data_IF_973071101093
#
_entry.id   IF_973071101093
#
_cell.length_a   1.000
_cell.length_b   1.000
_cell.length_c   1.000
_cell.angle_alpha   90.00
_cell.angle_beta   90.00
_cell.angle_gamma   90.00
#
_symmetry.space_group_name_H-M   'P 1'
#
loop_
_entity.id
_entity.type
_entity.pdbx_description
1 polymer ?
#
# COMPACT_ATOMS: atom_id res chain seq x y z
N UNK A 1 9.08 -13.31 -5.18
CA UNK A 1 7.51 -12.91 -4.93
C UNK A 1 7.50 -11.50 -5.64
N UNK A 2 7.26 -11.57 -7.36
CA UNK A 2 6.90 -9.95 -7.85
C UNK A 2 5.86 -9.90 -8.34
N UNK A 3 4.45 -10.72 -7.83
CA UNK A 3 3.63 -10.32 -8.12
C UNK A 3 2.48 -8.95 -7.58
N UNK A 4 3.18 -8.79 -6.41
CA UNK A 4 2.61 -7.74 -5.48
C UNK A 4 2.76 -6.43 -6.69
N UNK A 5 4.14 -5.81 -6.12
CA UNK A 5 4.81 -5.03 -6.60
C UNK A 5 4.22 -4.86 -8.20
N UNK A 6 4.29 -5.38 -9.41
CA UNK A 6 3.73 -4.95 -10.48
C UNK A 6 2.18 -5.06 -10.63
N UNK A 7 1.34 -5.16 -9.66
CA UNK A 7 0.29 -4.94 -9.25
C UNK A 7 -0.19 -3.79 -9.08
N UNK A 8 0.68 -3.24 -7.55
CA UNK A 8 0.43 -1.85 -7.28
C UNK A 8 1.13 -0.76 -8.35
N UNK A 9 2.02 -1.29 -9.28
CA UNK A 9 2.54 -0.33 -10.10
C UNK A 9 1.80 -0.41 -11.24
N UNK A 10 0.73 -1.32 -11.57
CA UNK A 10 -0.14 -1.46 -12.54
C UNK A 10 -1.79 -0.41 -12.36
N UNK A 11 -1.62 -0.83 -10.86
CA UNK A 11 -3.02 -0.04 -10.46
C UNK A 11 -2.09 1.67 -10.09
N UNK A 12 -1.10 2.22 -10.19
CA UNK A 12 -0.06 3.79 -10.14
C UNK A 12 -0.35 4.39 -11.83
N UNK A 13 -0.14 3.19 -12.59
CA UNK A 13 -0.05 3.67 -14.13
C UNK A 13 -1.09 3.45 -14.62
N UNK A 14 -1.96 2.95 -14.24
CA UNK A 14 -3.75 3.10 -15.59
C UNK A 14 -4.46 3.84 -14.57
N UNK A 15 -4.35 5.48 -14.86
CA UNK A 15 -5.41 6.07 -13.68
C UNK A 15 -6.75 5.85 -14.06
N UNK A 16 -7.49 5.07 -14.87
CA UNK A 16 -8.21 4.80 -15.03
C UNK A 16 -9.13 4.01 -14.06
N UNK A 17 -8.30 3.45 -12.81
CA UNK A 17 -8.48 2.47 -11.69
C UNK A 17 -8.64 3.94 -10.33
N UNK A 18 -8.20 4.74 -10.52
CA UNK A 18 -8.41 5.82 -9.94
C UNK A 18 -9.64 6.66 -10.01
N UNK A 19 -10.34 6.90 -10.74
CA UNK A 19 -11.78 6.77 -11.09
C UNK A 19 -12.77 5.52 -10.99
N UNK A 20 -12.40 4.12 -10.94
CA UNK A 20 -12.94 3.00 -10.51
C UNK A 20 -13.81 3.23 -9.80
N UNK A 21 -15.10 2.62 -9.64
CA UNK A 21 -15.99 2.91 -8.62
C UNK A 21 -15.51 2.06 -7.82
N UNK A 22 -15.67 2.09 -5.75
CA UNK A 22 -15.41 1.58 -4.53
C UNK A 22 -15.59 -0.20 -4.92
N UNK A 23 -16.67 -0.30 -5.48
CA UNK A 23 -17.67 -2.04 -5.89
C UNK A 23 -16.37 -2.63 -7.05
N UNK A 24 -16.11 -1.63 -8.35
CA UNK A 24 -15.40 -2.28 -9.50
C UNK A 24 -13.95 -2.79 -8.47
N UNK A 25 -13.19 -1.97 -7.88
CA UNK A 25 -11.81 -1.96 -7.22
C UNK A 25 -11.82 -3.26 -6.32
N UNK A 26 -13.11 -3.10 -5.75
CA UNK A 26 -13.19 -4.60 -4.30
C UNK A 26 -13.28 -6.03 -4.87
N UNK A 27 -13.71 -5.88 -6.54
CA UNK A 27 -13.53 -7.03 -7.11
C UNK A 27 -12.71 -7.44 -7.76
N UNK A 28 -11.80 -6.51 -7.80
CA UNK A 28 -10.35 -6.63 -8.58
C UNK A 28 -9.25 -6.93 -7.33
N UNK A 29 -9.69 -6.37 -6.13
CA UNK A 29 -8.43 -7.04 -5.03
C UNK A 29 -9.13 -8.16 -4.32
N UNK A 30 -10.44 -8.55 -4.94
CA UNK A 30 -10.76 -9.97 -4.48
C UNK A 30 -10.05 -11.13 -5.61
N UNK A 31 -10.59 -10.69 -6.84
CA UNK A 31 -9.96 -11.71 -7.76
C UNK A 31 -8.36 -11.57 -7.20
N UNK A 32 -7.06 -10.91 -7.12
CA UNK A 32 -6.39 -10.40 -7.00
C UNK A 32 -5.82 -11.39 -5.35
N UNK A 33 -6.55 -11.81 -4.78
CA UNK A 33 -6.65 -12.20 -3.46
C UNK A 33 -5.59 -11.04 -2.55
N UNK A 34 -6.35 -9.52 -2.59
CA UNK A 34 -5.81 -9.36 -1.29
C UNK A 34 -6.26 -9.42 -0.32
N UNK A 35 -5.52 -8.75 1.08
CA UNK A 35 -5.98 -8.47 2.19
C UNK A 35 -7.52 -8.23 2.33
N UNK A 36 -8.81 -8.34 3.01
CA UNK A 36 -10.04 -8.56 3.29
C UNK A 36 -10.29 -6.85 4.31
N UNK A 37 -9.13 -6.61 4.86
CA UNK A 37 -9.09 -5.12 5.51
C UNK A 37 -8.61 -4.07 4.14
N UNK A 38 -7.91 -4.64 2.73
CA UNK A 38 -7.08 -3.58 1.72
C UNK A 38 -9.12 -3.74 1.25
N UNK A 39 -9.22 -4.68 0.71
CA UNK A 39 -10.89 -4.76 -0.05
C UNK A 39 -11.97 -3.63 0.85
N UNK A 40 -12.15 -4.29 1.94
CA UNK A 40 -13.02 -3.63 3.19
C UNK A 40 -12.89 -1.66 2.78
N UNK A 41 -11.67 -1.34 3.25
CA UNK A 41 -10.87 0.23 3.00
C UNK A 41 -11.26 0.68 2.05
N UNK A 42 -11.32 0.19 0.49
CA UNK A 42 -11.26 0.80 -0.82
C UNK A 42 -13.21 0.30 -0.98
N UNK A 43 -13.90 -0.42 -0.43
CA UNK A 43 -15.43 -0.46 -0.30
C UNK A 43 -16.35 0.72 0.52
N UNK A 44 -15.42 0.73 1.61
CA UNK A 44 -16.24 1.58 2.47
C UNK A 44 -15.51 3.32 2.98
N UNK A 45 -14.30 3.45 2.04
CA UNK A 45 -13.48 4.76 2.19
C UNK A 45 -12.69 4.77 3.64
N UNK A 46 -13.01 3.76 4.61
CA UNK A 46 -12.64 4.16 5.65
C UNK A 46 -11.37 2.72 6.23
N UNK A 47 -10.25 3.71 5.89
CA UNK A 47 -8.64 3.51 6.18
C UNK A 47 -8.25 2.89 7.72
N UNK A 48 -9.04 3.19 8.30
CA UNK A 48 -8.71 2.92 9.90
C UNK A 48 -8.32 1.51 10.34
N UNK A 49 -9.14 0.41 9.94
CA UNK A 49 -8.93 -0.70 10.07
C UNK A 49 -7.45 -1.06 8.95
N UNK A 50 -7.46 -0.12 7.77
CA UNK A 50 -6.05 -0.58 6.90
C UNK A 50 -4.62 -0.16 7.66
N UNK A 51 -4.67 0.80 8.12
CA UNK A 51 -3.39 1.46 9.16
C UNK A 51 -3.06 0.77 10.30
N UNK A 52 -4.28 -0.09 10.75
CA UNK A 52 -3.62 -1.04 11.80
C UNK A 52 -3.33 -1.73 11.45
N UNK A 53 -3.54 -2.62 10.37
CA UNK A 53 -2.90 -3.74 9.54
C UNK A 53 -1.39 -3.45 9.42
N UNK A 54 -0.99 -2.10 8.77
CA UNK A 54 0.33 -2.03 7.94
C UNK A 54 1.29 -1.41 9.34
N UNK A 55 0.41 -1.12 10.54
CA UNK A 55 1.38 -0.20 11.13
C UNK A 55 2.05 -1.64 12.27
N UNK A 56 1.68 -2.81 11.92
CA UNK A 56 2.66 -3.50 12.48
C UNK A 56 3.89 -4.11 11.90
N UNK A 57 4.66 -2.80 11.06
CA UNK A 57 5.74 -3.10 10.67
C UNK A 57 6.32 -1.05 11.05
N UNK A 58 6.40 -0.97 12.04
CA UNK A 58 7.41 -0.10 12.55
C UNK A 58 8.49 -0.18 11.87
N UNK A 59 8.27 0.28 10.33
CA UNK A 59 9.50 0.57 9.73
C UNK A 59 10.25 1.98 9.52
N UNK A 60 10.09 2.58 10.67
CA UNK A 60 11.13 3.47 10.96
C UNK A 60 12.91 3.08 11.00
N UNK A 61 13.14 2.67 10.46
CA UNK A 61 14.50 2.94 9.82
C UNK A 61 15.21 3.65 9.51
N UNK A 62 15.85 5.12 10.09
CA UNK A 62 16.45 6.07 9.39
C UNK A 62 17.31 5.62 8.32
N UNK A 63 16.98 6.25 7.11
CA UNK A 63 17.75 5.75 5.65
C UNK A 63 19.29 6.17 6.22
N UNK A 64 20.50 6.39 6.51
CA UNK A 64 21.64 6.92 6.45
C UNK A 64 21.61 8.16 7.87
N UNK A 65 22.75 7.71 9.00
CA UNK A 65 23.44 9.11 9.41
C UNK A 65 24.79 8.91 9.03
N UNK A 66 24.82 10.38 8.02
CA UNK A 66 26.33 10.23 8.00
C UNK A 66 27.24 11.16 9.12
N UNK A 67 27.73 10.29 9.59
CA UNK A 67 28.58 10.91 10.09
C UNK A 67 30.06 11.40 9.79
N UNK A 68 29.84 12.93 9.90
CA UNK A 68 31.35 13.65 9.39
C UNK A 68 32.10 13.52 11.18
N UNK A 69 33.18 12.50 10.63
CA UNK A 69 34.50 12.75 11.87
C UNK A 69 35.34 14.03 10.75
N UNK A 70 35.48 14.88 12.68
CA UNK A 70 36.74 16.16 11.95
C UNK A 70 37.80 15.31 13.24
N UNK A 71 38.70 15.42 12.93
CA UNK A 71 40.18 15.17 13.11
C UNK A 71 40.47 16.53 14.17
N UNK A 72 41.32 16.57 15.11
CA UNK A 72 41.75 17.51 15.59
C UNK A 72 43.11 17.31 15.84
#
# INVERSE_FOLDING_TARGET
MPDTIELLEAIGRDASLRHASPAALSILLDEAHASGTLTRAVASGDTSELAREFRASDTFVPQSIQTFFIEF
#
